data_IF_506150909181
#
_entry.id   IF_506150909181
#
_cell.length_a   1.000
_cell.length_b   1.000
_cell.length_c   1.000
_cell.angle_alpha   90.00
_cell.angle_beta   90.00
_cell.angle_gamma   90.00
#
_symmetry.space_group_name_H-M   'P 1'
#
loop_
_entity.id
_entity.type
_entity.pdbx_description
1 polymer ?
#
# COMPACT_ATOMS: atom_id res chain seq x y z
N UNK A 1 14.53 14.51 9.55
CA UNK A 1 14.32 15.70 9.51
C UNK A 1 14.21 15.81 11.87
N UNK A 2 13.22 14.91 12.20
CA UNK A 2 13.63 14.69 13.66
C UNK A 2 14.72 14.42 14.41
N UNK A 3 15.71 13.31 13.63
CA UNK A 3 16.47 12.51 13.90
C UNK A 3 17.91 13.79 13.97
N UNK A 4 17.50 14.78 12.92
CA UNK A 4 18.52 15.98 12.58
C UNK A 4 18.58 17.08 13.84
N UNK A 5 17.59 16.79 14.30
CA UNK A 5 17.09 17.80 15.18
C UNK A 5 17.42 17.33 16.91
N UNK A 6 18.02 16.30 16.85
CA UNK A 6 18.39 15.88 17.85
C UNK A 6 17.27 14.37 18.54
N UNK A 7 16.19 13.89 17.76
CA UNK A 7 15.41 13.22 18.37
C UNK A 7 15.58 11.57 17.98
N UNK A 8 15.44 10.74 19.25
CA UNK A 8 15.60 9.24 18.49
C UNK A 8 14.46 9.02 18.17
N UNK A 9 14.51 8.71 16.94
CA UNK A 9 13.51 8.23 15.86
C UNK A 9 13.36 6.78 15.81
N UNK A 10 12.45 5.60 15.96
CA UNK A 10 11.93 4.87 15.81
C UNK A 10 11.22 4.78 15.06
N UNK A 11 10.99 3.24 13.83
CA UNK A 11 9.95 3.29 12.47
C UNK A 11 9.79 2.31 12.97
N UNK A 12 8.70 1.87 13.01
CA UNK A 12 8.18 0.63 12.66
C UNK A 12 7.27 0.20 11.40
N UNK A 13 7.54 -0.55 10.72
CA UNK A 13 6.53 -1.20 9.68
C UNK A 13 6.49 -2.25 9.70
N UNK A 14 5.11 -3.00 9.17
CA UNK A 14 4.89 -4.37 9.26
C UNK A 14 5.17 -4.92 8.30
N UNK A 15 5.30 -4.29 7.03
CA UNK A 15 5.51 -5.27 5.86
C UNK A 15 7.15 -5.15 5.60
N UNK A 16 8.17 -6.39 4.81
CA UNK A 16 9.75 -6.46 4.71
C UNK A 16 10.35 -5.01 4.20
N UNK A 17 9.38 -4.07 3.75
CA UNK A 17 9.79 -2.86 2.66
C UNK A 17 9.14 -1.76 3.10
N UNK A 18 9.57 -0.42 3.48
CA UNK A 18 8.94 0.66 3.78
C UNK A 18 8.46 1.35 2.50
N UNK A 19 7.07 2.07 2.86
CA UNK A 19 6.60 3.13 1.34
C UNK A 19 4.98 2.80 1.06
N UNK A 20 4.49 1.55 1.59
CA UNK A 20 3.40 1.48 1.64
C UNK A 20 2.45 1.35 0.20
N UNK A 21 1.44 2.50 0.06
CA UNK A 21 0.92 2.16 -0.69
C UNK A 21 1.02 3.48 -1.69
N UNK A 22 2.62 4.21 -1.15
CA UNK A 22 3.34 5.05 -1.84
C UNK A 22 3.99 4.27 -3.02
N UNK A 23 4.87 2.91 -2.45
CA UNK A 23 5.53 1.92 -3.60
C UNK A 23 4.76 1.33 -4.64
N UNK A 24 3.06 1.42 -4.13
CA UNK A 24 2.54 0.17 -5.27
C UNK A 24 2.26 1.37 -6.32
N UNK A 25 1.89 3.19 -5.95
CA UNK A 25 1.85 3.72 -6.93
C UNK A 25 3.18 3.77 -7.95
N UNK A 26 3.97 3.39 -7.38
CA UNK A 26 5.34 3.79 -8.32
C UNK A 26 5.86 2.14 -9.01
N UNK A 27 4.70 1.51 -8.91
CA UNK A 27 4.87 0.36 -9.96
C UNK A 27 4.16 0.34 -10.96
N UNK A 28 3.42 1.19 -10.71
CA UNK A 28 2.53 1.93 -12.03
C UNK A 28 3.51 2.35 -12.92
N UNK A 29 3.09 2.12 -14.47
CA UNK A 29 3.55 2.70 -15.82
C UNK A 29 3.89 4.21 -15.42
N UNK A 30 4.99 4.68 -15.99
CA UNK A 30 5.67 5.86 -16.53
C UNK A 30 5.80 6.19 -14.77
N UNK A 31 5.99 5.87 -13.52
CA UNK A 31 6.14 6.03 -12.05
C UNK A 31 7.33 5.73 -11.37
N UNK A 32 8.00 5.16 -12.05
CA UNK A 32 9.46 4.68 -11.42
C UNK A 32 10.02 5.87 -10.35
N UNK A 33 10.17 6.88 -10.18
CA UNK A 33 10.71 7.88 -9.97
C UNK A 33 9.91 7.85 -8.80
N UNK A 34 9.12 7.50 -8.26
CA UNK A 34 8.38 7.22 -6.84
C UNK A 34 9.47 6.14 -6.24
N UNK A 35 10.17 4.89 -6.72
CA UNK A 35 10.73 3.96 -6.35
C UNK A 35 12.04 4.58 -6.13
N UNK A 36 12.42 5.51 -7.33
CA UNK A 36 13.72 6.17 -6.86
C UNK A 36 13.96 7.22 -5.19
N UNK A 37 12.49 7.88 -5.25
CA UNK A 37 12.36 8.05 -4.01
C UNK A 37 12.43 7.63 -2.96
N UNK A 38 11.45 6.80 -3.01
CA UNK A 38 11.63 5.43 -1.52
C UNK A 38 13.34 4.91 -1.14
N UNK A 39 14.30 5.04 -2.58
CA UNK A 39 15.14 4.08 -2.16
C UNK A 39 16.32 5.08 -1.38
N UNK A 40 16.10 6.89 -1.73
CA UNK A 40 16.26 7.48 -1.37
C UNK A 40 16.29 7.85 0.83
N UNK A 41 15.04 7.08 0.79
CA UNK A 41 14.35 7.53 2.46
C UNK A 41 14.98 6.38 2.87
N UNK A 42 15.27 5.28 2.30
CA UNK A 42 16.05 3.68 3.18
C UNK A 42 16.96 4.12 3.49
N UNK A 43 18.05 5.14 2.47
CA UNK A 43 19.29 5.29 2.51
C UNK A 43 19.57 6.72 4.25
N UNK A 44 18.19 7.30 4.22
CA UNK A 44 18.19 8.07 5.18
C UNK A 44 17.97 7.73 6.60
N UNK A 45 17.29 6.09 6.51
CA UNK A 45 17.17 5.55 7.95
C UNK A 45 18.00 4.83 8.54
N UNK A 46 19.47 5.00 7.38
CA UNK A 46 20.88 4.35 8.21
C UNK A 46 21.34 5.60 8.69
N UNK A 47 20.74 6.58 8.72
CA UNK A 47 21.55 7.61 9.37
C UNK A 47 21.51 7.13 11.56
N UNK A 48 22.48 8.00 12.43
CA UNK A 48 22.29 8.41 13.54
C UNK A 48 21.46 8.81 14.13
N UNK A 49 20.87 7.62 14.79
CA UNK A 49 19.55 8.58 15.70
C UNK A 49 18.11 7.82 15.17
N UNK A 50 18.19 7.34 13.98
CA UNK A 50 16.85 6.49 13.04
C UNK A 50 17.60 5.39 13.59
N UNK A 51 16.49 4.31 13.99
CA UNK A 51 16.28 2.66 14.07
C UNK A 51 14.97 2.31 13.36
N UNK A 52 15.24 1.44 11.90
CA UNK A 52 14.03 0.91 11.20
C UNK A 52 14.01 0.01 11.55
N UNK A 53 12.48 -0.78 11.84
CA UNK A 53 12.37 -2.24 12.58
C UNK A 53 11.27 -2.74 11.32
N UNK A 54 11.78 -3.46 10.66
CA UNK A 54 10.58 -3.88 9.54
C UNK A 54 9.86 -5.55 9.95
N UNK A 55 9.07 -6.01 9.15
CA UNK A 55 8.36 -7.08 9.38
C UNK A 55 7.91 -7.00 10.76
N UNK A 56 7.74 -5.88 11.40
CA UNK A 56 7.01 -5.78 12.71
C UNK A 56 5.55 -5.27 12.93
N UNK A 57 4.63 -5.79 13.42
CA UNK A 57 3.22 -5.55 13.58
C UNK A 57 3.15 -4.66 14.74
N UNK A 58 2.65 -3.74 15.18
CA UNK A 58 2.41 -3.56 16.67
C UNK A 58 0.50 -3.48 16.86
N UNK A 59 0.53 -4.34 17.73
CA UNK A 59 -1.07 -3.71 18.75
C UNK A 59 -0.79 -2.25 18.99
N UNK A 60 -2.24 -1.86 19.68
CA UNK A 60 -2.55 -1.01 20.19
C UNK A 60 -2.08 -1.16 21.95
N UNK A 61 -2.03 -2.03 22.22
CA UNK A 61 -1.34 -2.02 23.85
C UNK A 61 0.46 -2.21 23.62
N UNK A 62 1.03 -2.72 22.91
CA UNK A 62 2.52 -2.54 22.99
C UNK A 62 2.86 -0.91 21.81
N UNK A 63 2.16 -0.68 21.43
CA UNK A 63 1.88 1.14 21.08
C UNK A 63 2.23 1.57 22.39
N UNK A 64 0.95 1.51 23.33
CA UNK A 64 0.87 2.33 24.51
C UNK A 64 1.77 1.75 25.58
N UNK A 65 2.56 0.90 25.76
CA UNK A 65 3.50 0.29 26.40
C UNK A 65 5.09 0.94 26.02
N UNK A 66 4.97 1.57 24.84
CA UNK A 66 6.07 2.22 24.03
C UNK A 66 6.11 3.68 24.62
N UNK A 67 7.87 3.69 25.74
CA UNK A 67 8.15 4.98 26.50
C UNK A 67 8.60 6.22 25.62
N UNK A 68 7.36 6.17 23.99
CA UNK A 68 7.68 6.95 23.25
C UNK A 68 7.31 8.77 24.01
N UNK A 69 7.71 9.61 23.76
CA UNK A 69 7.08 11.06 24.03
C UNK A 69 6.08 11.31 22.91
N UNK A 70 6.54 10.99 21.48
CA UNK A 70 5.32 11.53 20.22
C UNK A 70 5.39 10.24 19.76
N UNK A 71 3.99 9.42 19.33
CA UNK A 71 3.82 8.56 18.27
C UNK A 71 2.75 9.48 17.15
N UNK A 72 3.61 9.13 15.93
CA UNK A 72 2.76 9.11 15.05
C UNK A 72 2.48 8.25 14.46
N UNK A 73 0.75 7.90 14.09
CA UNK A 73 0.20 6.97 13.51
C UNK A 73 -0.13 7.43 11.97
N UNK A 74 0.58 6.41 11.43
CA UNK A 74 1.25 6.37 9.75
C UNK A 74 0.60 5.05 9.03
N UNK A 75 -0.81 4.16 9.74
CA UNK A 75 -0.39 2.53 9.13
C UNK A 75 -1.22 2.76 7.86
N UNK A 76 -1.24 3.51 7.37
CA UNK A 76 -2.02 4.09 5.94
C UNK A 76 -3.44 3.54 5.65
N UNK A 77 -4.04 2.49 4.71
CA UNK A 77 -5.08 1.81 4.54
C UNK A 77 -5.04 0.04 3.87
N UNK A 78 -5.72 -0.36 3.63
CA UNK A 78 -6.11 -1.34 3.06
C UNK A 78 -7.26 -1.33 2.30
N UNK A 79 -7.09 -2.43 1.03
CA UNK A 79 -8.05 -2.47 0.58
C UNK A 79 -9.33 -2.96 1.39
N UNK A 80 -10.34 -2.65 0.93
CA UNK A 80 -11.86 -3.15 0.79
C UNK A 80 -12.11 -4.54 0.02
N UNK A 81 -11.98 -5.52 0.86
CA UNK A 81 -11.96 -7.27 -0.46
C UNK A 81 -13.29 -7.62 -0.03
N UNK A 82 -14.49 -6.97 0.32
CA UNK A 82 -15.30 -7.56 0.37
C UNK A 82 -16.61 -7.00 -1.12
N UNK A 83 -15.74 -6.01 -1.69
CA UNK A 83 -16.41 -5.39 -3.06
C UNK A 83 -17.65 -4.42 -2.47
N UNK A 84 -17.29 -4.00 -1.44
CA UNK A 84 -18.23 -2.65 -1.15
C UNK A 84 -18.53 -1.78 -2.09
N UNK A 85 -19.82 -1.51 -2.85
CA UNK A 85 -19.61 -0.04 -3.74
C UNK A 85 -20.94 0.68 -3.25
N UNK A 86 -20.40 2.25 -3.19
CA UNK A 86 -20.68 3.54 -2.72
C UNK A 86 -21.87 3.52 -3.41
N UNK A 87 -22.13 3.03 -4.79
CA UNK A 87 -23.39 3.39 -5.30
C UNK A 87 -24.65 2.33 -5.11
N UNK A 88 -23.95 1.10 -4.84
CA UNK A 88 -24.89 0.37 -3.99
C UNK A 88 -24.77 -0.20 -2.72
N UNK A 89 -25.11 1.04 -1.68
CA UNK A 89 -24.84 0.96 -0.13
C UNK A 89 -25.67 0.09 0.54
N UNK A 90 -26.56 -0.54 -0.18
CA UNK A 90 -27.87 -1.68 0.71
C UNK A 90 -26.58 -3.25 0.60
N UNK A 91 -25.72 -3.14 -0.40
CA UNK A 91 -25.01 -4.53 -0.53
C UNK A 91 -23.88 -4.24 0.12
N UNK A 92 -23.52 -4.89 1.56
CA UNK A 92 -22.38 -5.34 2.25
C UNK A 92 -21.36 -5.69 1.35
N UNK A 93 -21.78 -6.28 0.68
CA UNK A 93 -21.06 -7.39 -0.42
C UNK A 93 -20.92 -7.30 -2.11
N UNK A 94 -20.14 -7.06 -3.02
CA UNK A 94 -20.21 -7.58 -4.37
C UNK A 94 -21.18 -9.20 -4.46
N UNK A 95 -21.83 -9.31 -5.02
CA UNK A 95 -22.82 -10.40 -5.14
C UNK A 95 -21.66 -11.11 -6.22
N UNK A 96 -21.17 -12.74 -5.71
CA UNK A 96 -20.46 -13.43 -6.83
C UNK A 96 -18.91 -13.49 -5.79
N UNK A 97 -18.77 -12.36 -5.11
CA UNK A 97 -17.19 -12.52 -5.06
C UNK A 97 -16.79 -13.41 -4.15
N UNK A 98 -17.49 -14.15 -3.64
CA UNK A 98 -17.16 -15.46 -2.97
C UNK A 98 -16.89 -16.66 -4.56
N UNK A 99 -16.75 -16.35 -5.77
CA UNK A 99 -16.63 -16.85 -6.36
C UNK A 99 -15.14 -17.34 -7.16
N UNK A 100 -15.03 -16.14 -6.50
CA UNK A 100 -13.56 -16.22 -7.49
C UNK A 100 -13.02 -14.81 -8.46
N UNK A 101 -12.20 -14.38 -8.57
CA UNK A 101 -11.88 -13.42 -9.67
C UNK A 101 -12.04 -12.37 -9.62
N UNK A 102 -12.02 -12.00 -8.28
CA UNK A 102 -11.97 -10.34 -8.43
C UNK A 102 -10.93 -10.22 -7.01
N UNK A 103 -10.31 -9.24 -8.10
CA UNK A 103 -9.05 -8.52 -7.02
C UNK A 103 -8.48 -7.03 -6.92
N UNK A 104 -8.10 -6.46 -5.53
CA UNK A 104 -7.51 -5.40 -5.69
C UNK A 104 -6.49 -4.89 -6.44
N UNK A 105 -6.68 -3.83 -6.77
CA UNK A 105 -5.65 -3.28 -7.66
C UNK A 105 -3.93 -3.51 -7.20
N UNK A 106 -4.11 -3.58 -5.29
CA UNK A 106 -3.10 -4.02 -5.07
C UNK A 106 -1.99 -5.25 -5.03
N UNK A 107 -2.81 -6.69 -5.12
CA UNK A 107 -3.22 -7.70 -5.90
C UNK A 107 -2.54 -7.60 -7.00
N UNK A 108 -3.30 -6.78 -8.01
CA UNK A 108 -2.76 -7.31 -9.35
C UNK A 108 -1.13 -6.47 -9.21
N UNK A 109 -1.14 -5.54 -8.94
CA UNK A 109 0.01 -4.74 -8.74
C UNK A 109 1.32 -5.17 -8.24
N UNK A 110 1.25 -6.58 -7.06
CA UNK A 110 2.20 -7.40 -6.63
C UNK A 110 2.38 -8.25 -7.16
N UNK A 111 1.59 -8.94 -8.50
CA UNK A 111 1.37 -10.21 -9.10
C UNK A 111 0.51 -11.54 -8.05
N UNK A 112 0.15 -10.96 -7.37
CA UNK A 112 -0.61 -11.78 -6.73
C UNK A 112 -1.94 -12.50 -7.49
N UNK A 113 -2.34 -11.85 -8.01
CA UNK A 113 -3.35 -11.91 -8.55
C UNK A 113 -3.36 -12.48 -9.73
N UNK A 114 -4.52 -13.78 -9.77
CA UNK A 114 -4.42 -15.12 -11.20
C UNK A 114 -5.38 -14.53 -12.05
N UNK A 115 -5.10 -13.77 -13.25
CA UNK A 115 -6.01 -12.61 -13.92
C UNK A 115 -5.71 -13.97 -15.42
N UNK A 116 -7.47 -13.93 -16.07
CA UNK A 116 -7.45 -13.70 -17.76
C UNK A 116 -6.89 -13.62 -18.47
N UNK A 117 -6.87 -13.83 -19.64
CA UNK A 117 -6.40 -12.40 -20.96
C UNK A 117 -7.45 -11.50 -20.88
N UNK A 118 -8.14 -11.80 -20.38
CA UNK A 118 -9.94 -10.38 -20.31
C UNK A 118 -9.91 -10.24 -18.98
N UNK A 119 -9.64 -8.77 -18.92
CA UNK A 119 -10.27 -8.01 -17.43
C UNK A 119 -10.73 -7.19 -17.65
N UNK A 120 -12.07 -7.21 -16.59
CA UNK A 120 -12.66 -5.66 -16.23
C UNK A 120 -11.75 -5.00 -15.15
N UNK A 121 -11.81 -3.81 -15.34
CA UNK A 121 -11.26 -2.94 -14.05
C UNK A 121 -12.15 -2.03 -13.91
N UNK A 122 -12.73 -2.23 -12.30
CA UNK A 122 -14.03 -1.24 -12.03
C UNK A 122 -13.62 -0.20 -11.18
N UNK A 123 -13.80 0.92 -11.48
CA UNK A 123 -12.97 2.12 -10.93
C UNK A 123 -14.28 3.50 -10.58
N UNK A 124 -14.38 3.22 -9.15
CA UNK A 124 -15.74 4.02 -8.27
C UNK A 124 -14.67 5.61 -7.85
N UNK A 125 -13.26 5.80 -7.57
CA UNK A 125 -12.81 6.29 -6.87
C UNK A 125 -12.31 7.40 -8.17
N UNK A 126 -12.21 7.12 -9.34
CA UNK A 126 -11.19 7.85 -11.02
C UNK A 126 -9.79 8.55 -10.14
N UNK A 127 -8.90 8.07 -9.84
CA UNK A 127 -7.56 7.90 -8.83
C UNK A 127 -6.87 7.17 -9.87
N UNK A 128 -5.28 7.25 -9.15
CA UNK A 128 -4.32 6.35 -9.50
C UNK A 128 -4.53 5.01 -9.63
N UNK A 129 -5.33 4.61 -8.73
CA UNK A 129 -5.58 3.02 -8.76
C UNK A 129 -6.06 2.29 -9.37
N UNK A 130 -7.50 2.61 -10.14
CA UNK A 130 -7.92 2.18 -11.01
C UNK A 130 -7.22 2.57 -12.53
N UNK A 131 -7.65 3.62 -12.89
CA UNK A 131 -6.96 3.76 -14.38
C UNK A 131 -5.17 3.49 -14.67
N UNK A 132 -3.98 3.82 -13.53
CA UNK A 132 -2.87 3.15 -12.94
C UNK A 132 -2.74 1.43 -13.32
N UNK A 133 -3.67 1.12 -12.77
CA UNK A 133 -3.67 -0.62 -12.72
C UNK A 133 -4.56 -1.33 -14.16
N UNK A 134 -5.56 -0.64 -14.81
CA UNK A 134 -5.61 -0.51 -16.27
C UNK A 134 -4.80 -0.29 -16.90
N UNK A 135 -4.24 0.42 -16.67
CA UNK A 135 -2.89 0.76 -17.99
C UNK A 135 -1.77 -0.35 -17.77
N UNK A 136 -1.17 -0.88 -16.63
CA UNK A 136 -0.65 -1.67 -16.20
C UNK A 136 -0.70 -3.25 -16.98
N UNK A 137 -2.22 -3.45 -16.44
CA UNK A 137 -2.88 -4.32 -17.40
C UNK A 137 -2.81 -4.52 -19.24
N UNK A 138 -2.71 -3.44 -19.46
CA UNK A 138 -3.09 -3.27 -21.15
C UNK A 138 -1.17 -3.49 -21.51
N UNK A 139 -0.44 -2.52 -20.41
CA UNK A 139 0.99 -3.21 -21.19
C UNK A 139 1.51 -4.50 -20.83
N UNK A 140 0.65 -5.37 -19.98
CA UNK A 140 0.94 -6.64 -19.88
C UNK A 140 0.16 -7.31 -21.34
N UNK A 141 -0.41 -7.17 -22.02
CA UNK A 141 -1.59 -7.37 -23.06
C UNK A 141 -3.25 -8.05 -22.61
N UNK A 142 -3.12 -7.93 -21.67
CA UNK A 142 -4.24 -8.03 -21.08
C UNK A 142 -5.29 -7.09 -22.11
N UNK A 143 -6.48 -8.01 -22.31
CA UNK A 143 -7.93 -7.21 -23.15
C UNK A 143 -8.90 -6.97 -22.18
#
# INVERSE_FOLDING_TARGET
VAAERGHRVEIVEALQVVGGQFRLAGMQPRRGQILELLDWYERQFDRPGVRLRLNTFLEDQEVAEHAAQVVVVATGSLPDDTGFQRWVPQEATLPGIEAGGVWSPEAVLRREARLGDAVVVYDEGGNWRGVGTAWALAEQGKK
#
